data_IF_519106930617
#
_entry.id   IF_519106930617
#
_cell.length_a   1.000
_cell.length_b   1.000
_cell.length_c   1.000
_cell.angle_alpha   90.00
_cell.angle_beta   90.00
_cell.angle_gamma   90.00
#
_symmetry.space_group_name_H-M   'P 1'
#
loop_
_entity.id
_entity.type
_entity.pdbx_description
1 polymer ?
#
# COMPACT_ATOMS: atom_id res chain seq x y z
N UNK A 1 2.92 1.62 -21.78
CA UNK A 1 3.09 2.26 -20.23
C UNK A 1 4.00 2.52 -20.82
N UNK A 2 4.05 4.10 -19.76
CA UNK A 2 5.30 5.13 -19.97
C UNK A 2 6.16 4.52 -18.13
N UNK A 3 7.29 4.75 -17.68
CA UNK A 3 7.74 4.90 -16.58
C UNK A 3 7.15 6.63 -15.78
N UNK A 4 7.02 5.89 -14.40
CA UNK A 4 6.48 6.80 -13.44
C UNK A 4 7.55 7.90 -13.19
N UNK A 5 7.29 9.17 -13.92
CA UNK A 5 8.02 10.64 -13.54
C UNK A 5 8.36 10.88 -12.11
N UNK A 6 9.24 10.69 -11.96
CA UNK A 6 9.62 10.99 -9.93
C UNK A 6 10.55 12.21 -9.51
N UNK A 7 10.15 12.87 -8.87
CA UNK A 7 10.82 13.52 -7.47
C UNK A 7 11.35 13.58 -6.49
N UNK A 8 12.21 13.37 -5.63
CA UNK A 8 12.25 12.63 -4.34
C UNK A 8 12.21 14.24 -3.84
N UNK A 9 11.24 14.67 -2.66
CA UNK A 9 11.22 15.38 -1.76
C UNK A 9 11.51 15.17 -0.51
N UNK A 10 12.62 15.67 0.10
CA UNK A 10 13.36 15.07 1.61
C UNK A 10 13.03 13.43 1.57
N UNK A 11 13.46 12.84 0.61
CA UNK A 11 13.67 11.33 0.43
C UNK A 11 12.36 10.55 0.31
N UNK A 12 11.42 11.24 0.34
CA UNK A 12 9.62 10.15 -0.17
C UNK A 12 9.75 10.86 -1.82
N UNK A 13 8.95 9.76 -2.32
CA UNK A 13 8.65 9.97 -3.62
C UNK A 13 7.62 10.63 -4.00
N UNK A 14 7.44 12.09 -4.96
CA UNK A 14 6.61 12.54 -5.44
C UNK A 14 6.60 12.14 -7.26
N UNK A 15 4.96 12.53 -7.08
CA UNK A 15 4.50 12.05 -8.67
C UNK A 15 4.60 13.28 -9.43
N UNK A 16 5.36 13.57 -10.63
CA UNK A 16 5.00 14.91 -11.61
C UNK A 16 3.88 14.87 -12.25
N UNK A 17 3.88 13.86 -12.48
CA UNK A 17 2.19 13.40 -13.45
C UNK A 17 1.27 14.02 -12.42
N UNK A 18 1.00 13.84 -11.38
CA UNK A 18 -0.53 13.49 -10.58
C UNK A 18 0.08 14.98 -9.35
N UNK A 19 1.12 15.37 -9.13
CA UNK A 19 1.14 16.21 -8.42
C UNK A 19 1.51 16.20 -7.15
N UNK A 20 1.56 15.11 -6.44
CA UNK A 20 1.69 14.68 -5.38
C UNK A 20 2.17 13.75 -4.49
N UNK A 21 2.49 13.21 -3.39
CA UNK A 21 3.09 12.14 -2.50
C UNK A 21 2.34 11.13 -2.79
N UNK A 22 3.37 9.83 -2.86
CA UNK A 22 2.98 8.25 -2.86
C UNK A 22 2.03 7.92 -1.25
N UNK A 23 2.42 8.53 -0.54
CA UNK A 23 2.10 8.64 0.85
C UNK A 23 2.42 9.67 1.87
N UNK A 24 1.84 9.92 3.07
CA UNK A 24 1.39 10.83 3.77
C UNK A 24 3.22 10.52 4.28
N UNK A 25 3.80 11.56 4.68
CA UNK A 25 5.00 11.97 5.17
C UNK A 25 5.28 11.14 6.98
N UNK A 26 6.22 10.38 6.71
CA UNK A 26 6.43 9.69 8.34
C UNK A 26 5.80 8.76 9.21
N UNK A 27 4.31 8.62 7.87
CA UNK A 27 3.52 7.92 8.53
C UNK A 27 2.49 6.92 7.48
N UNK A 28 3.50 6.16 6.40
CA UNK A 28 3.49 5.51 5.05
C UNK A 28 2.37 3.88 6.10
N UNK A 29 3.57 3.66 6.70
CA UNK A 29 3.41 2.17 6.94
C UNK A 29 2.48 2.69 8.54
N UNK A 30 2.03 3.53 9.21
CA UNK A 30 0.61 3.41 10.22
C UNK A 30 -0.52 3.44 9.51
N UNK A 31 -0.49 4.86 8.13
CA UNK A 31 -1.68 4.49 7.43
C UNK A 31 -1.97 3.52 6.51
N UNK A 32 -1.29 2.73 5.96
CA UNK A 32 -1.35 1.61 5.51
C UNK A 32 -2.29 0.15 6.60
N UNK A 33 -1.30 -0.06 7.63
CA UNK A 33 -1.97 -0.24 8.56
C UNK A 33 -3.30 -0.25 9.27
N UNK A 34 -3.91 1.43 9.41
CA UNK A 34 -4.68 1.93 9.56
C UNK A 34 -6.37 0.93 8.39
N UNK A 35 -5.65 2.00 7.14
CA UNK A 35 -6.74 1.55 6.47
C UNK A 35 -6.74 0.70 5.41
N UNK A 36 -5.42 -0.18 5.00
CA UNK A 36 -5.57 -0.91 4.49
C UNK A 36 -5.61 -2.22 5.12
N UNK A 37 -5.15 -2.70 6.27
CA UNK A 37 -5.31 -3.63 7.41
C UNK A 37 -6.27 -3.45 8.37
N UNK A 38 -6.59 -2.62 8.53
CA UNK A 38 -7.38 -2.58 10.07
C UNK A 38 -8.62 -2.86 9.11
N UNK A 39 -8.72 -1.54 8.04
CA UNK A 39 -9.70 -1.27 7.44
C UNK A 39 -10.53 -2.12 6.67
N UNK A 40 -9.72 -3.44 6.37
CA UNK A 40 -10.06 -4.29 5.45
C UNK A 40 -10.22 -5.88 6.11
N UNK A 41 -9.68 -5.67 8.00
CA UNK A 41 -9.93 -6.69 9.05
C UNK A 41 -9.39 -8.11 8.40
N UNK A 42 -8.22 -7.81 7.92
CA UNK A 42 -7.07 -8.81 7.01
C UNK A 42 -6.87 -9.66 8.20
N UNK A 43 -6.67 -9.31 9.22
CA UNK A 43 -5.59 -10.39 10.19
C UNK A 43 -6.85 -11.05 10.79
N UNK A 44 -7.91 -11.03 11.11
CA UNK A 44 -9.33 -11.60 11.36
C UNK A 44 -9.65 -12.35 10.20
N UNK A 45 -9.77 -12.21 9.54
CA UNK A 45 -10.38 -12.75 8.18
C UNK A 45 -8.94 -13.96 7.88
N UNK A 46 -8.14 -13.44 7.93
CA UNK A 46 -6.94 -14.54 7.87
C UNK A 46 -6.53 -15.72 8.73
N UNK A 47 -6.87 -15.25 9.76
CA UNK A 47 -6.94 -16.20 11.26
C UNK A 47 -7.88 -17.43 11.20
N UNK A 48 -9.36 -16.64 10.57
CA UNK A 48 -10.53 -17.43 10.00
C UNK A 48 -10.51 -18.61 8.99
N UNK A 49 -9.42 -18.37 8.36
CA UNK A 49 -8.73 -18.58 6.56
C UNK A 49 -8.67 -20.57 6.71
N UNK A 50 -9.59 -21.47 6.13
CA UNK A 50 -9.70 -22.31 6.48
C UNK A 50 -8.12 -22.73 5.29
N UNK A 51 -7.31 -23.64 5.90
CA UNK A 51 -6.01 -24.41 5.37
C UNK A 51 -5.92 -24.19 3.77
N UNK A 52 -7.16 -24.80 3.15
CA UNK A 52 -6.74 -25.13 1.63
C UNK A 52 -7.14 -23.78 1.01
N UNK A 53 -7.16 -22.75 1.58
CA UNK A 53 -8.39 -21.37 0.79
C UNK A 53 -7.00 -20.48 0.46
N UNK A 54 -7.28 -19.43 -0.26
CA UNK A 54 -6.27 -18.67 -0.90
C UNK A 54 -7.05 -17.32 -0.55
N UNK A 55 -6.65 -16.40 0.01
CA UNK A 55 -6.55 -15.22 0.32
C UNK A 55 -6.28 -14.39 -0.91
N UNK A 56 -7.11 -13.63 -2.12
CA UNK A 56 -6.62 -12.67 -2.88
C UNK A 56 -7.04 -11.54 -3.08
N UNK A 57 -5.95 -10.50 -2.92
CA UNK A 57 -6.14 -9.13 -2.85
C UNK A 57 -5.89 -8.43 -3.83
N UNK A 58 -6.96 -8.13 -4.79
CA UNK A 58 -6.84 -6.90 -5.42
C UNK A 58 -6.35 -5.06 -5.34
N UNK A 59 -5.29 -4.88 -5.89
CA UNK A 59 -4.73 -3.76 -5.35
C UNK A 59 -5.02 -2.54 -6.65
N UNK A 60 -5.61 -1.59 -6.44
CA UNK A 60 -5.52 -0.67 -7.67
C UNK A 60 -4.35 0.54 -7.66
N UNK A 61 -3.94 0.81 -8.28
CA UNK A 61 -2.30 1.47 -7.91
C UNK A 61 -1.10 1.12 -6.86
N UNK A 62 0.04 0.10 -7.51
CA UNK A 62 0.95 -0.39 -6.84
C UNK A 62 1.28 0.80 -5.92
N UNK A 63 2.08 1.65 -6.73
CA UNK A 63 2.74 3.12 -6.61
C UNK A 63 3.82 2.38 -6.36
N UNK A 64 4.66 2.95 -5.09
CA UNK A 64 5.27 2.46 -4.36
C UNK A 64 5.72 0.93 -3.51
N UNK A 65 4.44 0.33 -4.37
CA UNK A 65 4.54 -0.93 -3.37
C UNK A 65 4.33 -0.97 -1.83
N UNK A 66 3.62 0.44 -1.26
CA UNK A 66 4.15 -0.26 0.71
C UNK A 66 2.88 -0.94 1.62
N UNK A 67 1.97 -1.18 0.19
CA UNK A 67 0.52 -1.44 0.75
C UNK A 67 0.96 -3.29 0.84
N UNK A 68 1.30 -3.85 -0.49
CA UNK A 68 1.95 -4.88 -0.60
C UNK A 68 2.71 -5.27 0.54
N UNK A 69 4.09 -4.62 0.48
CA UNK A 69 5.26 -4.77 1.78
C UNK A 69 4.70 -4.93 2.89
N UNK A 70 3.73 -4.34 3.32
CA UNK A 70 3.26 -4.04 4.94
C UNK A 70 1.95 -5.44 4.87
N UNK A 71 1.39 -5.63 4.21
CA UNK A 71 0.61 -6.86 4.11
C UNK A 71 1.29 -8.21 4.12
N UNK A 72 2.47 -8.57 3.69
CA UNK A 72 3.34 -9.91 4.08
C UNK A 72 3.81 -9.76 5.30
#
# INVERSE_FOLDING_TARGET
>A
VEEAELDWISGDPFSKTYQDFYFSKNKAISECNFIYLEGNQLLKRWSNLKRDYVFNIGELGFGTGINFLVTL
#
